data_IF_802595371695
#
_entry.id   IF_802595371695
#
_cell.length_a   1.000
_cell.length_b   1.000
_cell.length_c   1.000
_cell.angle_alpha   90.00
_cell.angle_beta   90.00
_cell.angle_gamma   90.00
#
_symmetry.space_group_name_H-M   'P 1'
#
loop_
_entity.id
_entity.type
_entity.pdbx_description
1 polymer ?
#
# COMPACT_ATOMS: atom_id res chain seq x y z
N UNK A 1 17.77 13.13 -16.88
CA UNK A 1 16.90 12.58 -16.11
C UNK A 1 16.39 11.22 -16.47
N UNK A 2 15.65 10.34 -16.06
CA UNK A 2 15.44 9.11 -16.51
C UNK A 2 14.01 9.10 -15.74
N UNK A 3 13.19 8.87 -16.40
CA UNK A 3 11.32 8.10 -15.62
C UNK A 3 10.98 6.94 -16.09
N UNK A 4 10.61 6.20 -14.75
CA UNK A 4 10.27 4.68 -15.51
C UNK A 4 8.86 5.07 -14.93
N UNK A 5 8.18 4.07 -16.44
CA UNK A 5 6.57 4.23 -16.52
C UNK A 5 6.22 3.12 -15.65
N UNK A 6 5.19 3.20 -14.95
CA UNK A 6 4.38 1.57 -14.56
C UNK A 6 2.99 2.14 -14.87
N UNK A 7 2.96 0.79 -15.78
CA UNK A 7 1.42 1.01 -16.53
C UNK A 7 0.11 0.20 -16.26
N UNK A 8 -0.58 0.06 -16.12
CA UNK A 8 -1.82 -1.05 -16.27
C UNK A 8 -1.83 -1.57 -17.22
N UNK A 9 -1.46 -2.79 -17.31
CA UNK A 9 -1.47 -3.96 -18.69
C UNK A 9 -2.60 -3.91 -19.20
N UNK A 10 -3.62 -4.24 -18.11
CA UNK A 10 -5.16 -4.43 -18.46
C UNK A 10 -5.69 -3.20 -19.60
N UNK A 11 -5.41 -2.12 -19.35
CA UNK A 11 -6.00 -1.22 -19.43
C UNK A 11 -5.70 -0.46 -21.22
N UNK A 12 -6.15 -0.21 -22.53
CA UNK A 12 -5.38 -0.27 -23.58
C UNK A 12 -5.46 1.46 -24.02
N UNK A 13 -5.91 2.14 -22.71
CA UNK A 13 -6.15 3.50 -22.65
C UNK A 13 -4.91 4.26 -22.16
N UNK A 14 -4.49 3.22 -20.95
CA UNK A 14 -3.19 3.37 -20.14
C UNK A 14 -1.77 3.30 -20.80
N UNK A 15 -1.96 2.43 -21.63
CA UNK A 15 -0.83 1.75 -22.62
C UNK A 15 -0.40 2.81 -24.01
N UNK A 16 -1.53 3.38 -24.13
CA UNK A 16 -1.64 4.26 -25.22
C UNK A 16 -1.05 5.44 -24.73
N UNK A 17 -1.75 5.51 -23.66
CA UNK A 17 -0.85 7.26 -22.43
C UNK A 17 0.22 6.78 -22.51
N UNK A 18 0.85 5.76 -22.06
CA UNK A 18 2.29 5.55 -21.64
C UNK A 18 3.01 5.61 -23.41
N UNK A 19 2.71 5.26 -24.31
CA UNK A 19 3.84 5.47 -25.35
C UNK A 19 3.54 6.66 -25.64
N UNK A 20 2.49 7.39 -25.79
CA UNK A 20 2.41 9.26 -25.90
C UNK A 20 3.54 9.71 -24.88
N UNK A 21 3.46 9.10 -24.08
CA UNK A 21 4.13 9.59 -22.77
C UNK A 21 5.39 9.56 -23.31
N UNK A 22 6.07 8.32 -23.62
CA UNK A 22 7.16 8.27 -24.06
C UNK A 22 8.01 8.83 -25.15
N UNK A 23 6.82 9.20 -25.79
CA UNK A 23 7.44 10.07 -27.17
C UNK A 23 7.96 11.75 -26.52
N UNK A 24 6.67 11.92 -26.19
CA UNK A 24 6.90 13.43 -25.44
C UNK A 24 8.69 14.08 -24.89
N UNK A 25 8.81 12.43 -23.63
CA UNK A 25 9.53 12.58 -23.41
C UNK A 25 11.10 12.39 -23.58
N UNK A 26 11.03 11.40 -24.81
CA UNK A 26 11.63 11.60 -25.76
C UNK A 26 12.51 13.11 -26.58
N UNK A 27 11.31 13.60 -26.74
CA UNK A 27 11.51 14.89 -27.49
C UNK A 27 12.07 16.08 -26.23
N UNK A 28 12.23 15.65 -24.90
CA UNK A 28 12.49 16.99 -24.37
C UNK A 28 13.46 16.30 -23.50
N UNK A 29 14.37 14.97 -24.56
CA UNK A 29 15.92 14.82 -24.02
C UNK A 29 15.81 13.94 -22.56
N UNK A 30 14.55 13.44 -22.77
CA UNK A 30 14.64 12.40 -21.02
C UNK A 30 14.19 11.38 -21.39
N UNK A 31 15.17 10.72 -20.53
CA UNK A 31 15.01 8.71 -21.02
C UNK A 31 13.89 8.27 -20.20
N UNK A 32 13.20 7.57 -21.11
CA UNK A 32 11.90 6.90 -20.12
C UNK A 32 11.89 5.16 -19.91
N UNK A 33 11.84 5.17 -19.32
CA UNK A 33 11.65 3.31 -19.20
C UNK A 33 10.39 3.12 -18.87
N UNK A 34 9.85 1.82 -19.58
CA UNK A 34 9.01 1.23 -19.06
C UNK A 34 9.26 -0.44 -17.62
N UNK A 35 8.45 0.10 -16.76
CA UNK A 35 8.46 -1.03 -16.08
C UNK A 35 7.73 -2.48 -16.08
N UNK A 36 8.62 -3.81 -16.06
CA UNK A 36 8.52 -4.95 -16.98
C UNK A 36 7.13 -4.81 -15.72
N UNK A 37 5.47 -5.93 -17.02
CA UNK A 37 5.07 -6.50 -16.56
C UNK A 37 5.07 -7.70 -15.48
N UNK A 38 4.71 -7.32 -14.16
CA UNK A 38 4.43 -8.73 -13.52
C UNK A 38 3.91 -10.04 -13.86
N UNK A 39 4.48 -11.08 -14.15
CA UNK A 39 3.61 -12.37 -14.44
C UNK A 39 3.09 -12.52 -13.55
N UNK A 40 3.41 -12.23 -12.25
CA UNK A 40 2.97 -12.85 -10.83
C UNK A 40 3.34 -11.42 -9.89
N UNK A 41 2.15 -11.42 -8.93
CA UNK A 41 1.97 -10.18 -7.99
C UNK A 41 3.16 -10.44 -7.08
N UNK A 42 4.16 -11.47 -6.96
CA UNK A 42 4.89 -11.75 -5.75
C UNK A 42 7.03 -11.43 -6.46
N UNK A 43 6.93 -11.22 -7.58
CA UNK A 43 8.33 -10.46 -8.07
C UNK A 43 8.57 -9.52 -8.64
N UNK A 44 8.75 -8.46 -7.73
CA UNK A 44 9.64 -6.82 -8.13
C UNK A 44 10.43 -7.40 -8.33
N UNK A 45 11.03 -7.62 -9.58
CA UNK A 45 12.35 -7.72 -10.07
C UNK A 45 13.07 -6.47 -10.48
N UNK A 46 11.98 -5.34 -10.17
CA UNK A 46 12.78 -3.80 -10.63
C UNK A 46 12.53 -3.19 -9.56
N UNK A 47 13.75 -2.23 -9.15
CA UNK A 47 13.82 -1.68 -7.96
C UNK A 47 13.78 -0.08 -9.26
N UNK A 48 13.64 1.09 -8.24
CA UNK A 48 13.11 2.28 -8.96
C UNK A 48 14.53 2.66 -9.55
N UNK A 49 15.31 2.16 -9.04
CA UNK A 49 17.49 2.24 -9.38
C UNK A 49 17.45 3.73 -9.45
N UNK A 50 17.87 3.95 -11.21
CA UNK A 50 18.40 5.40 -10.77
C UNK A 50 17.22 6.38 -11.42
N UNK A 51 16.21 6.29 -11.45
CA UNK A 51 14.93 7.37 -11.48
C UNK A 51 14.88 8.18 -10.77
N UNK A 52 14.64 9.53 -11.45
CA UNK A 52 14.48 10.35 -10.99
C UNK A 52 13.38 10.72 -10.56
N UNK A 53 12.03 10.13 -11.53
CA UNK A 53 10.73 10.21 -11.35
C UNK A 53 9.71 9.07 -11.46
N UNK A 54 9.10 8.29 -11.57
CA UNK A 54 7.85 7.44 -11.26
C UNK A 54 7.00 7.72 -11.53
N UNK A 55 6.00 7.36 -12.86
CA UNK A 55 4.85 8.31 -13.56
C UNK A 55 4.08 6.76 -13.40
N UNK A 56 2.91 6.71 -12.24
CA UNK A 56 2.15 5.35 -12.46
C UNK A 56 0.42 5.59 -13.48
N UNK A 57 0.19 5.44 -14.54
CA UNK A 57 -0.75 5.41 -15.65
C UNK A 57 -1.81 4.12 -15.12
N UNK A 58 -2.36 4.73 -14.63
CA UNK A 58 -3.67 3.58 -14.11
C UNK A 58 -4.57 4.08 -12.95
N UNK A 59 -5.23 3.37 -11.94
CA UNK A 59 -5.92 3.45 -10.61
C UNK A 59 -5.06 3.53 -8.84
N UNK A 60 -5.64 3.75 -8.49
CA UNK A 60 -4.54 3.45 -6.96
C UNK A 60 -4.08 2.19 -6.87
N UNK A 61 -4.57 0.97 -7.39
CA UNK A 61 -3.80 -0.36 -7.33
C UNK A 61 -2.52 -0.35 -8.49
N UNK A 62 -2.35 0.52 -9.45
CA UNK A 62 -1.47 0.82 -10.34
C UNK A 62 -0.20 1.76 -8.96
N UNK A 63 -0.65 2.74 -9.22
CA UNK A 63 0.29 3.27 -7.64
C UNK A 63 0.84 2.44 -6.60
N UNK A 64 0.12 1.79 -5.72
CA UNK A 64 0.46 0.82 -5.15
C UNK A 64 1.52 0.18 -5.74
N UNK A 65 1.79 -0.51 -7.14
CA UNK A 65 2.67 -1.11 -7.66
C UNK A 65 3.64 -0.30 -8.01
N UNK A 66 3.69 0.75 -8.37
CA UNK A 66 4.55 1.66 -8.48
C UNK A 66 5.31 2.17 -6.94
N UNK A 67 4.98 1.77 -5.94
CA UNK A 67 5.37 2.45 -5.14
C UNK A 67 5.98 1.48 -3.78
N UNK A 68 5.70 -0.31 -4.43
CA UNK A 68 6.60 -1.49 -4.37
C UNK A 68 7.73 -1.29 -4.86
N UNK A 69 7.57 -0.66 -6.35
CA UNK A 69 9.31 -0.22 -6.97
C UNK A 69 9.98 0.49 -6.49
N UNK A 70 9.71 1.47 -5.85
CA UNK A 70 10.37 2.57 -5.34
C UNK A 70 10.69 2.18 -3.91
N UNK A 71 9.93 1.58 -3.24
CA UNK A 71 10.04 0.74 -1.77
C UNK A 71 10.47 1.97 -0.51
N UNK A 72 11.74 2.08 -0.01
CA UNK A 72 12.39 3.27 0.48
C UNK A 72 13.05 3.82 -0.50
N UNK A 73 13.51 4.03 -1.32
CA UNK A 73 14.55 5.06 -1.99
C UNK A 73 14.02 6.21 -2.24
N UNK A 74 12.91 6.88 -2.20
CA UNK A 74 12.56 8.48 -1.75
C UNK A 74 12.24 9.26 -3.09
N UNK A 75 12.17 7.62 -4.52
CA UNK A 75 11.88 8.45 -5.59
C UNK A 75 10.89 9.10 -5.58
N UNK A 76 10.45 10.23 -6.10
CA UNK A 76 8.70 10.70 -6.35
C UNK A 76 7.82 10.25 -7.05
N UNK A 77 6.68 9.36 -6.80
CA UNK A 77 6.20 9.05 -8.09
C UNK A 77 4.52 9.88 -8.02
N UNK A 78 3.97 10.73 -9.33
CA UNK A 78 2.83 10.77 -9.82
C UNK A 78 2.26 10.05 -10.41
N UNK A 79 0.90 10.34 -10.02
CA UNK A 79 -0.40 9.42 -10.34
C UNK A 79 -1.10 9.76 -11.01
N UNK A 80 -1.36 8.78 -12.90
CA UNK A 80 -2.39 9.25 -13.42
C UNK A 80 -3.46 8.44 -13.44
N UNK A 81 -4.36 8.63 -13.07
CA UNK A 81 -5.74 7.88 -13.36
C UNK A 81 -7.01 7.90 -14.25
N UNK A 82 -6.42 6.47 -15.20
CA UNK A 82 -7.46 6.18 -15.85
C UNK A 82 -8.85 5.98 -16.15
N UNK A 83 -9.31 5.84 -14.60
CA UNK A 83 -10.62 5.09 -14.42
C UNK A 83 -11.36 6.33 -13.12
N UNK A 84 -11.89 6.24 -12.07
CA UNK A 84 -12.18 7.49 -11.56
C UNK A 84 -10.70 7.68 -10.54
N UNK A 85 -10.92 9.30 -10.21
CA UNK A 85 -9.90 9.68 -9.97
C UNK A 85 -9.96 9.52 -7.96
N UNK A 86 -8.73 8.31 -7.81
CA UNK A 86 -8.57 7.58 -6.25
C UNK A 86 -7.96 8.76 -5.21
N UNK A 87 -7.89 8.35 -4.08
CA UNK A 87 -7.22 8.81 -3.06
C UNK A 87 -5.76 9.24 -3.40
N UNK A 88 -4.92 8.43 -4.22
CA UNK A 88 -3.43 8.40 -4.88
C UNK A 88 -3.22 8.74 -6.06
N UNK A 89 -4.27 9.18 -6.62
CA UNK A 89 -3.80 9.57 -8.11
C UNK A 89 -4.10 11.28 -7.83
N UNK A 90 -2.98 12.13 -8.79
CA UNK A 90 -3.14 13.54 -8.76
C UNK A 90 -4.18 13.96 -10.00
N UNK A 91 -4.31 13.69 -11.26
CA UNK A 91 -4.81 13.92 -12.61
C UNK A 91 -5.33 13.05 -13.42
N UNK A 92 -6.38 13.62 -14.01
CA UNK A 92 -6.62 12.12 -15.10
C UNK A 92 -5.79 12.52 -16.43
N UNK A 93 -6.31 11.17 -17.73
CA UNK A 93 -5.67 11.13 -18.86
C UNK A 93 -5.18 12.80 -19.59
N UNK A 94 -6.47 13.33 -19.72
CA UNK A 94 -6.15 14.54 -20.38
C UNK A 94 -5.23 15.70 -19.79
N UNK A 95 -4.81 15.36 -18.52
CA UNK A 95 -3.41 16.32 -17.63
C UNK A 95 -2.32 15.66 -17.86
N UNK A 96 -1.87 14.61 -18.28
CA UNK A 96 -0.93 13.75 -18.33
C UNK A 96 0.67 13.88 -18.46
N UNK A 97 0.56 14.69 -19.97
CA UNK A 97 2.03 15.55 -20.22
C UNK A 97 1.64 16.86 -19.46
N UNK A 98 0.85 17.63 -19.04
CA UNK A 98 1.20 19.07 -18.20
C UNK A 98 1.74 18.58 -16.92
N UNK A 99 0.90 17.71 -16.58
CA UNK A 99 1.20 16.98 -15.25
C UNK A 99 2.57 16.43 -14.76
N UNK A 100 2.90 15.82 -15.88
CA UNK A 100 4.31 15.00 -15.81
C UNK A 100 5.34 16.67 -16.02
N UNK A 101 4.94 17.02 -16.68
CA UNK A 101 6.02 18.21 -17.15
C UNK A 101 6.06 19.06 -15.52
N UNK A 102 5.05 19.32 -14.94
CA UNK A 102 4.84 19.85 -13.79
C UNK A 102 5.81 19.50 -13.02
N UNK A 103 5.71 18.12 -12.96
CA UNK A 103 6.27 17.24 -11.91
C UNK A 103 8.05 17.22 -12.32
N UNK A 104 8.53 17.49 -13.65
CA UNK A 104 9.76 17.38 -13.73
C UNK A 104 10.58 18.79 -13.32
N UNK A 105 9.53 20.01 -13.73
CA UNK A 105 10.06 21.23 -13.61
C UNK A 105 9.76 21.73 -11.83
N UNK A 106 9.77 20.50 -11.28
CA UNK A 106 9.44 20.68 -9.36
C UNK A 106 8.55 22.04 -9.16
N UNK A 107 7.34 22.00 -9.99
CA UNK A 107 6.41 22.70 -9.51
C UNK A 107 5.23 21.93 -8.97
N UNK A 108 5.39 20.75 -8.44
CA UNK A 108 4.08 20.13 -7.77
C UNK A 108 4.72 19.94 -6.46
N UNK A 109 3.66 19.53 -5.83
CA UNK A 109 3.92 19.84 -3.66
C UNK A 109 4.41 17.89 -3.70
N UNK A 110 5.12 17.44 -3.06
CA UNK A 110 5.80 16.20 -2.73
C UNK A 110 4.56 16.01 -0.92
N UNK A 111 3.45 14.89 -1.58
CA UNK A 111 3.16 14.85 -0.20
C UNK A 111 3.90 13.78 0.13
N UNK A 112 4.50 13.88 1.46
CA UNK A 112 5.02 12.44 2.33
C UNK A 112 4.11 11.48 2.84
N UNK A 113 4.22 10.12 2.67
CA UNK A 113 3.34 9.12 2.62
C UNK A 113 4.12 7.63 3.66
N UNK A 114 4.02 7.81 4.76
CA UNK A 114 4.57 6.98 6.30
C UNK A 114 4.21 5.40 5.24
N UNK A 115 5.16 4.84 5.56
CA UNK A 115 4.99 2.90 4.95
C UNK A 115 4.95 2.22 5.96
N UNK A 116 4.89 1.04 5.73
CA UNK A 116 4.74 -0.42 6.57
C UNK A 116 6.02 -0.96 6.61
N UNK A 117 6.94 -1.42 7.42
CA UNK A 117 7.86 -2.61 7.60
C UNK A 117 7.30 -3.98 8.38
N UNK A 118 7.53 -4.81 7.25
CA UNK A 118 6.63 -6.38 7.80
C UNK A 118 7.45 -7.15 7.79
N UNK A 119 8.25 -7.79 9.06
CA UNK A 119 8.23 -9.16 9.04
C UNK A 119 7.00 -10.46 9.25
N UNK A 120 7.03 -11.28 8.43
CA UNK A 120 6.37 -12.28 8.77
C UNK A 120 7.40 -13.98 9.04
N UNK A 121 6.86 -14.20 9.86
CA UNK A 121 7.32 -15.70 10.32
C UNK A 121 6.53 -16.84 10.16
N UNK A 122 6.89 -17.67 9.30
CA UNK A 122 6.13 -19.10 8.75
C UNK A 122 7.10 -20.37 9.42
N UNK A 123 6.73 -21.06 9.62
CA UNK A 123 6.68 -22.75 9.97
C UNK A 123 6.26 -23.81 8.61
N UNK A 124 7.44 -24.57 8.28
CA UNK A 124 7.81 -25.52 7.53
C UNK A 124 7.41 -26.78 7.83
N UNK A 125 6.49 -27.85 6.91
CA UNK A 125 5.51 -28.83 6.90
C UNK A 125 6.76 -29.68 8.16
N UNK A 126 8.17 -29.76 7.70
CA UNK A 126 9.42 -30.03 8.76
C UNK A 126 9.20 -29.60 10.44
N UNK A 127 8.23 -28.48 10.32
CA UNK A 127 8.34 -27.72 11.94
C UNK A 127 9.53 -26.31 11.98
N UNK A 128 10.53 -26.42 10.61
CA UNK A 128 11.70 -25.52 10.87
C UNK A 128 10.89 -24.02 10.31
N UNK A 129 11.49 -22.96 11.22
CA UNK A 129 11.04 -21.81 10.91
C UNK A 129 11.95 -21.24 10.18
N UNK A 130 11.38 -19.92 9.43
CA UNK A 130 11.95 -18.37 8.37
C UNK A 130 11.13 -17.37 8.61
N UNK A 131 11.90 -16.12 8.22
CA UNK A 131 11.24 -15.22 7.94
C UNK A 131 11.08 -14.33 6.63
N UNK A 132 9.68 -13.60 6.57
CA UNK A 132 9.44 -12.84 5.03
C UNK A 132 9.70 -11.26 5.05
N UNK A 133 10.20 -10.60 4.90
CA UNK A 133 10.23 -9.38 4.46
C UNK A 133 9.02 -8.41 3.62
N UNK A 134 7.93 -7.78 4.00
CA UNK A 134 7.57 -6.92 2.83
C UNK A 134 7.25 -5.68 3.08
N UNK A 135 6.97 -4.94 1.80
CA UNK A 135 6.71 -3.13 2.37
C UNK A 135 4.97 -3.32 2.01
N UNK A 136 4.63 -1.93 2.81
CA UNK A 136 3.14 -1.22 1.87
C UNK A 136 3.00 -0.05 2.39
N UNK A 137 2.41 0.55 1.49
CA UNK A 137 1.77 1.51 1.67
C UNK A 137 0.19 1.92 2.51
N UNK A 138 -0.29 1.19 2.14
CA UNK A 138 -1.62 1.11 2.88
C UNK A 138 -1.88 0.35 3.97
N UNK A 139 -1.61 -1.07 3.77
CA UNK A 139 -1.95 -1.90 4.84
C UNK A 139 -1.11 -3.31 4.85
N UNK A 140 -1.01 -3.99 5.99
CA UNK A 140 -1.12 -5.04 6.52
C UNK A 140 -2.16 -5.93 6.72
N UNK A 141 -2.52 -7.33 5.89
CA UNK A 141 -3.73 -7.79 6.54
C UNK A 141 -3.29 -8.96 6.83
N UNK A 142 -4.20 -9.89 8.08
CA UNK A 142 -3.94 -10.84 8.38
C UNK A 142 -5.63 -11.08 8.33
N UNK A 143 -5.63 -12.52 7.27
CA UNK A 143 -7.07 -12.92 6.80
C UNK A 143 -7.09 -13.96 7.28
N UNK A 144 -7.95 -15.13 7.41
CA UNK A 144 -8.47 -16.40 7.51
C UNK A 144 -8.55 -17.14 6.30
N UNK A 145 -8.43 -18.19 6.48
CA UNK A 145 -8.75 -18.74 5.14
C UNK A 145 -10.31 -18.96 4.56
N UNK A 146 -10.28 -19.70 3.26
CA UNK A 146 -11.94 -19.57 2.90
C UNK A 146 -12.68 -20.95 3.37
N UNK A 147 -12.45 -21.59 4.52
CA UNK A 147 -13.50 -22.64 4.94
C UNK A 147 -14.11 -22.13 6.09
N UNK A 148 -14.56 -20.97 6.64
CA UNK A 148 -15.39 -20.48 7.07
C UNK A 148 -14.67 -20.38 8.73
N UNK A 149 -13.05 -20.76 8.93
CA UNK A 149 -12.77 -20.85 10.23
C UNK A 149 -12.27 -19.75 10.40
N UNK A 150 -12.34 -19.38 11.88
CA UNK A 150 -12.14 -17.90 12.63
C UNK A 150 -10.55 -18.06 12.84
N UNK A 151 -9.83 -17.08 13.12
CA UNK A 151 -8.37 -16.59 13.22
C UNK A 151 -8.39 -16.62 14.88
N UNK A 152 -7.32 -17.49 15.51
CA UNK A 152 -7.31 -16.81 16.84
C UNK A 152 -5.50 -16.19 16.79
N UNK A 153 -5.63 -15.15 17.50
CA UNK A 153 -4.27 -14.83 17.46
C UNK A 153 -4.16 -13.64 19.12
N UNK A 154 -3.07 -13.37 19.40
CA UNK A 154 -2.78 -12.45 20.54
C UNK A 154 -1.92 -11.25 19.13
N UNK A 155 -2.65 -10.12 20.32
CA UNK A 155 -2.07 -8.88 19.80
C UNK A 155 -1.43 -7.64 20.52
N UNK A 156 -0.21 -7.75 20.27
CA UNK A 156 0.70 -7.27 21.42
C UNK A 156 1.06 -5.64 20.70
N UNK A 157 1.42 -4.72 21.17
CA UNK A 157 1.88 -3.27 20.69
C UNK A 157 2.91 -3.12 21.80
N UNK A 158 4.56 -2.98 21.25
CA UNK A 158 5.81 -2.65 21.63
C UNK A 158 6.06 -3.84 22.76
N UNK A 159 5.45 -4.75 22.69
CA UNK A 159 5.88 -5.97 23.60
C UNK A 159 4.79 -6.06 25.10
N UNK A 160 3.45 -5.29 24.99
CA UNK A 160 2.70 -5.25 25.96
C UNK A 160 1.48 -5.92 25.17
N UNK A 161 1.01 -6.60 25.97
CA UNK A 161 -0.06 -7.78 25.28
C UNK A 161 -1.46 -6.76 25.45
N UNK A 162 -2.02 -6.95 24.68
CA UNK A 162 -3.42 -5.87 24.38
C UNK A 162 -4.49 -7.14 24.93
N UNK A 163 -4.88 -8.02 23.67
CA UNK A 163 -5.83 -8.75 23.62
C UNK A 163 -5.28 -10.17 22.95
N UNK A 164 -6.55 -11.49 23.42
CA UNK A 164 -6.50 -12.15 21.77
C UNK A 164 -7.66 -12.09 22.07
N UNK A 165 -7.47 -12.29 20.54
CA UNK A 165 -8.67 -11.81 19.62
C UNK A 165 -8.94 -12.92 18.61
N UNK A 166 -10.99 -13.55 18.49
CA UNK A 166 -11.20 -14.38 17.59
C UNK A 166 -11.79 -13.30 16.33
N UNK A 167 -11.14 -13.72 14.84
CA UNK A 167 -11.83 -12.57 14.32
C UNK A 167 -11.88 -13.32 12.95
N UNK A 168 -12.65 -12.73 11.61
CA UNK A 168 -12.05 -12.98 10.37
C UNK A 168 -10.44 -12.62 9.90
N UNK A 169 -10.10 -11.32 10.71
CA UNK A 169 -9.07 -11.05 10.42
C UNK A 169 -8.63 -9.65 11.29
N UNK A 170 -7.29 -9.41 10.85
CA UNK A 170 -6.51 -8.07 11.61
C UNK A 170 -5.79 -7.20 10.78
N UNK A 171 -6.27 -5.81 10.63
CA UNK A 171 -5.92 -5.21 9.69
C UNK A 171 -4.99 -3.82 10.16
N UNK A 172 -3.69 -3.63 10.02
CA UNK A 172 -2.51 -2.80 10.39
C UNK A 172 -2.24 -1.92 9.24
N UNK A 173 -2.69 -0.77 9.43
CA UNK A 173 -2.66 0.32 8.34
C UNK A 173 -2.07 1.62 8.51
N UNK A 174 -1.40 2.46 7.93
CA UNK A 174 -1.14 3.49 7.52
C UNK A 174 -2.09 4.34 7.42
N UNK A 175 -1.63 5.94 7.67
CA UNK A 175 -2.99 7.10 7.58
C UNK A 175 -2.96 6.86 5.83
N UNK A 176 -2.55 6.29 5.05
CA UNK A 176 -3.12 6.40 3.45
C UNK A 176 -4.02 5.33 3.45
N UNK A 177 -3.48 4.17 3.95
CA UNK A 177 -3.91 2.99 3.74
C UNK A 177 -5.18 3.19 4.64
N UNK A 178 -5.87 4.27 5.85
CA UNK A 178 -6.82 4.46 6.65
C UNK A 178 -8.24 4.51 5.27
N UNK A 179 -8.09 5.16 4.14
CA UNK A 179 -9.27 5.19 3.27
C UNK A 179 -9.83 3.81 2.61
N UNK A 180 -8.75 2.82 2.74
CA UNK A 180 -9.52 1.71 1.90
C UNK A 180 -9.43 0.85 2.70
N UNK A 181 -8.49 -0.44 3.00
CA UNK A 181 -9.46 -1.49 3.88
C UNK A 181 -9.97 -1.89 5.06
N UNK A 182 -8.77 -0.59 5.67
CA UNK A 182 -8.96 -0.41 7.61
C UNK A 182 -10.22 0.49 7.68
N UNK A 183 -11.20 1.13 6.39
CA UNK A 183 -11.85 2.01 6.52
C UNK A 183 -12.91 0.79 6.48
N UNK A 184 -13.05 0.19 5.41
CA UNK A 184 -14.22 -0.54 5.35
C UNK A 184 -14.62 -2.17 6.82
N UNK A 185 -12.98 -2.41 7.12
CA UNK A 185 -13.58 -2.94 8.67
C UNK A 185 -13.63 -2.23 9.59
N UNK A 186 -14.07 -0.81 9.54
CA UNK A 186 -14.61 -0.25 10.52
C UNK A 186 -13.92 0.69 11.32
N UNK A 187 -12.51 1.01 10.50
CA UNK A 187 -11.31 2.18 11.40
C UNK A 187 -11.75 3.57 10.54
N UNK A 188 -11.44 4.15 11.63
CA UNK A 188 -11.31 5.96 11.45
C UNK A 188 -10.43 6.51 9.85
N UNK A 189 -11.03 7.12 9.52
CA UNK A 189 -10.16 7.84 8.65
C UNK A 189 -9.12 9.14 8.92
N UNK A 190 -7.88 8.51 8.87
CA UNK A 190 -6.53 9.26 9.47
C UNK A 190 -5.84 10.36 8.46
N UNK A 191 -5.54 11.96 8.42
CA UNK A 191 -4.59 12.74 8.07
C UNK A 191 -3.56 12.11 7.19
N UNK A 192 -2.84 12.25 6.12
CA UNK A 192 -1.86 11.52 5.97
C UNK A 192 -0.34 12.23 6.59
N UNK A 193 -0.77 13.03 7.96
CA UNK A 193 0.31 13.58 8.21
C UNK A 193 0.52 13.19 9.21
N UNK A 194 -0.35 12.42 9.67
CA UNK A 194 -0.73 11.15 10.76
C UNK A 194 0.79 9.81 10.53
N UNK A 195 1.89 9.94 11.23
CA UNK A 195 2.67 8.92 11.26
C UNK A 195 2.68 7.69 11.74
N UNK A 196 2.01 7.19 12.55
CA UNK A 196 1.44 5.93 13.52
C UNK A 196 0.30 5.01 12.58
N UNK A 197 0.25 4.05 13.03
CA UNK A 197 -0.54 3.13 12.58
C UNK A 197 -1.79 2.82 13.28
N UNK A 198 -2.58 2.37 12.08
CA UNK A 198 -4.37 2.17 12.17
C UNK A 198 -4.57 0.72 12.48
N UNK A 199 -5.00 0.24 13.79
CA UNK A 199 -4.87 -1.14 14.21
C UNK A 199 -6.27 -1.13 14.35
N UNK A 200 -7.32 -2.36 13.61
CA UNK A 200 -8.60 -2.61 13.20
C UNK A 200 -8.35 -4.39 12.98
N UNK A 201 -9.45 -4.69 14.05
CA UNK A 201 -10.04 -6.07 14.24
C UNK A 201 -11.52 -6.18 13.13
N UNK A 202 -11.05 -7.23 11.97
CA UNK A 202 -12.30 -7.21 10.93
C UNK A 202 -12.87 -8.24 11.51
N UNK A 203 -14.00 -8.18 11.73
CA UNK A 203 -15.20 -9.27 12.19
C UNK A 203 -15.00 -9.70 13.56
N UNK A 204 -14.88 -8.95 14.90
CA UNK A 204 -14.68 -9.87 15.75
C UNK A 204 -15.65 -10.64 16.57
N UNK A 205 -15.60 -11.95 17.08
CA UNK A 205 -16.12 -12.20 17.79
C UNK A 205 -16.47 -11.99 19.26
N UNK A 206 -16.07 -10.25 19.55
CA UNK A 206 -16.38 -9.85 20.50
C UNK A 206 -16.80 -8.50 20.41
N UNK A 207 -17.82 -7.60 21.12
CA UNK A 207 -17.99 -6.18 20.84
C UNK A 207 -16.96 -5.69 21.68
N UNK A 208 -16.14 -5.81 22.39
CA UNK A 208 -15.12 -4.82 23.11
C UNK A 208 -13.70 -4.86 22.13
N UNK A 209 -13.47 -5.41 21.09
CA UNK A 209 -12.53 -5.30 20.17
C UNK A 209 -12.94 -4.15 19.67
N UNK A 210 -11.88 -3.25 19.68
CA UNK A 210 -12.26 -1.87 18.71
C UNK A 210 -11.04 -1.42 18.18
N UNK A 211 -11.19 -0.72 17.15
CA UNK A 211 -9.85 0.02 16.18
C UNK A 211 -9.40 0.66 17.46
N UNK A 212 -8.20 1.01 17.21
CA UNK A 212 -6.78 1.76 18.05
C UNK A 212 -5.86 2.51 16.61
N UNK A 213 -5.16 3.54 17.60
CA UNK A 213 -4.05 4.09 16.79
C UNK A 213 -3.09 3.87 18.05
N UNK A 214 -1.62 3.66 16.83
CA UNK A 214 -0.58 3.47 18.14
C UNK A 214 0.27 4.79 17.54
N UNK A 215 1.45 4.75 18.26
CA UNK A 215 2.54 5.71 17.96
C UNK A 215 3.20 5.46 16.75
N UNK A 216 4.11 6.64 16.34
CA UNK A 216 5.12 6.05 15.22
C UNK A 216 5.91 5.10 15.59
N UNK A 217 6.69 5.06 17.16
CA UNK A 217 7.43 4.35 17.29
C UNK A 217 7.32 2.87 17.70
N UNK A 218 5.80 2.38 17.69
CA UNK A 218 5.13 1.24 18.10
C UNK A 218 5.74 0.21 17.22
N UNK A 219 5.53 -0.95 17.49
CA UNK A 219 5.90 -2.17 16.70
C UNK A 219 4.34 -2.88 17.38
N UNK A 220 3.81 -3.24 15.81
CA UNK A 220 2.36 -4.22 16.08
C UNK A 220 3.03 -5.84 15.54
N UNK A 221 2.56 -6.84 17.14
CA UNK A 221 2.68 -7.90 16.98
C UNK A 221 1.65 -9.21 16.79
N UNK A 222 1.56 -9.71 15.93
CA UNK A 222 0.69 -10.38 16.01
C UNK A 222 0.86 -12.06 16.30
N UNK A 223 0.70 -12.80 17.17
CA UNK A 223 1.08 -13.79 17.37
C UNK A 223 0.02 -14.69 17.56
N UNK A 224 -0.24 -15.69 16.29
CA UNK A 224 -0.72 -16.43 15.67
C UNK A 224 -1.63 -18.12 17.08
N UNK A 225 -2.26 -18.48 17.51
CA UNK A 225 -2.17 -19.24 18.40
C UNK A 225 -2.02 -20.48 17.93
N UNK A 226 -1.01 -21.24 18.78
CA UNK A 226 -0.56 -23.16 17.92
C UNK A 226 -1.95 -24.39 18.44
N UNK A 227 -3.10 -23.56 19.19
CA UNK A 227 -3.85 -24.76 19.77
C UNK A 227 -5.05 -24.70 18.35
N UNK A 228 -4.66 -23.91 17.30
CA UNK A 228 -5.95 -23.30 16.30
C UNK A 228 -4.88 -23.61 15.27
N UNK A 229 -4.63 -24.74 13.91
CA UNK A 229 -3.80 -24.59 13.12
C UNK A 229 -4.84 -24.59 11.87
N UNK A 230 -5.65 -23.30 11.95
CA UNK A 230 -6.82 -23.07 10.82
C UNK A 230 -5.56 -22.17 9.65
N UNK A 231 -6.22 -22.50 8.25
CA UNK A 231 -5.78 -21.97 7.54
C UNK A 231 -5.78 -20.15 7.62
N UNK A 232 -5.09 -19.52 6.86
CA UNK A 232 -4.83 -17.99 7.60
C UNK A 232 -3.76 -17.31 6.29
N UNK A 233 -3.72 -16.40 6.03
CA UNK A 233 -2.78 -15.37 4.82
C UNK A 233 -2.66 -14.19 5.66
N UNK A 234 -1.14 -13.72 5.22
CA UNK A 234 -0.70 -13.02 5.29
C UNK A 234 -0.96 -11.45 3.89
N UNK A 235 -1.51 -10.44 3.83
CA UNK A 235 -1.38 -9.59 3.00
C UNK A 235 -0.74 -8.11 3.14
N UNK A 236 0.32 -7.91 2.59
CA UNK A 236 0.39 -6.31 2.45
C UNK A 236 0.43 -5.92 0.89
N UNK A 237 -0.55 -4.54 1.04
CA UNK A 237 -1.20 -3.85 0.04
C UNK A 237 -2.25 -4.81 -0.73
N UNK A 238 -3.07 -5.63 -0.63
CA UNK A 238 -3.50 -6.71 -1.12
C UNK A 238 -3.31 -7.76 -1.57
N UNK A 239 -1.25 -7.74 -1.67
CA UNK A 239 -1.06 -8.83 -2.28
C UNK A 239 -0.56 -9.93 -1.29
N UNK A 240 -0.83 -11.00 -1.40
CA UNK A 240 0.15 -12.10 -0.30
C UNK A 240 1.57 -12.09 -0.45
N UNK A 241 1.78 -12.18 1.12
CA UNK A 241 3.20 -12.00 1.45
C UNK A 241 3.53 -13.23 1.40
N UNK A 242 4.88 -13.37 0.32
CA UNK A 242 5.70 -14.43 -0.14
C UNK A 242 5.99 -15.85 0.53
N UNK A 243 5.60 -16.88 0.58
CA UNK A 243 6.08 -17.94 1.62
C UNK A 243 6.37 -19.15 0.69
N UNK A 244 7.29 -20.19 1.33
CA UNK A 244 7.38 -21.55 0.89
C UNK A 244 6.09 -22.40 0.66
N UNK A 245 5.95 -23.14 0.02
CA UNK A 245 4.92 -24.26 -0.31
C UNK A 245 4.49 -25.19 0.79
N UNK A 246 3.44 -24.65 1.09
CA UNK A 246 2.89 -25.73 2.38
C UNK A 246 3.63 -25.09 3.81
N UNK A 247 3.99 -23.97 3.80
CA UNK A 247 4.12 -23.12 5.23
C UNK A 247 3.15 -22.41 5.17
N UNK A 248 2.82 -22.44 7.04
CA UNK A 248 2.05 -21.39 7.67
C UNK A 248 2.45 -20.45 8.37
N UNK A 249 1.78 -19.30 8.47
CA UNK A 249 2.50 -18.02 8.74
C UNK A 249 1.86 -18.03 10.21
N UNK A 250 3.19 -17.85 11.52
CA UNK A 250 2.83 -18.14 12.51
C UNK A 250 3.14 -16.55 13.29
N UNK A 251 3.71 -15.75 13.28
CA UNK A 251 3.65 -14.45 13.43
C UNK A 251 3.84 -13.60 12.73
N UNK A 252 3.67 -12.39 12.44
CA UNK A 252 3.63 -10.81 11.71
C UNK A 252 4.05 -9.91 13.22
N UNK A 253 5.14 -9.53 12.82
CA UNK A 253 5.41 -7.85 13.46
C UNK A 253 5.69 -7.04 12.38
N UNK A 254 4.36 -5.68 12.50
CA UNK A 254 4.44 -4.33 11.96
C UNK A 254 4.58 -3.13 12.66
N UNK A 255 5.63 -2.25 11.83
CA UNK A 255 6.04 -1.37 12.09
C UNK A 255 5.97 -0.28 10.94
N UNK A 256 6.40 1.01 11.48
CA UNK A 256 6.21 2.10 10.79
C UNK A 256 7.69 1.86 9.52
N UNK A 257 7.94 1.95 8.74
CA UNK A 257 8.97 1.97 7.49
C UNK A 257 10.03 2.74 7.37
N UNK A 258 11.30 2.49 7.78
CA UNK A 258 12.40 3.83 7.74
C UNK A 258 12.55 4.50 7.04
N UNK A 259 11.97 4.55 5.26
CA UNK A 259 11.84 5.54 4.55
C UNK A 259 10.16 5.63 4.26
N UNK A 260 9.59 6.99 3.12
CA UNK A 260 8.65 7.74 2.90
C UNK A 260 8.83 7.39 1.76
N UNK A 261 7.50 7.13 0.96
CA UNK A 261 7.18 7.13 -0.41
C UNK A 261 6.34 8.22 -0.38
N UNK A 262 7.13 9.27 -1.54
CA UNK A 262 6.40 10.77 -1.67
C UNK A 262 5.59 10.56 -3.17
N UNK A 263 4.24 11.28 -2.81
CA UNK A 263 3.78 11.50 -3.94
C UNK A 263 3.24 12.98 -4.09
N UNK A 264 3.46 13.07 -5.75
CA UNK A 264 3.53 14.54 -6.19
C UNK A 264 2.41 14.79 -6.83
N UNK A 265 1.62 15.51 -6.10
CA UNK A 265 0.40 16.54 -6.06
C UNK A 265 0.24 18.18 -6.86
N UNK A 266 -1.01 18.42 -6.98
CA UNK A 266 -1.44 19.86 -7.36
C UNK A 266 -1.63 20.50 -5.98
N UNK A 267 -1.05 21.42 -5.47
CA UNK A 267 -0.54 22.01 -4.31
C UNK A 267 -2.32 22.50 -3.77
N UNK A 268 -3.41 22.75 -4.64
CA UNK A 268 -4.48 23.09 -3.90
C UNK A 268 -5.31 22.16 -3.93
N UNK A 269 -5.62 20.76 -4.41
CA UNK A 269 -5.56 20.30 -3.71
C UNK A 269 -5.61 19.23 -2.32
N UNK A 270 -6.27 19.25 -0.90
CA UNK A 270 -6.24 18.69 -0.32
C UNK A 270 -6.55 16.98 0.18
N UNK A 271 -6.57 16.72 1.36
CA UNK A 271 -6.70 15.40 1.48
C UNK A 271 -8.22 15.40 1.78
N UNK A 272 -8.41 16.10 2.35
CA UNK A 272 -10.08 16.49 3.01
C UNK A 272 -11.02 16.84 1.81
N UNK A 273 -10.50 17.72 0.57
CA UNK A 273 -11.09 17.79 -0.72
C UNK A 273 -11.55 16.25 -1.38
N UNK A 274 -10.31 15.37 -1.13
CA UNK A 274 -10.70 14.16 -1.57
C UNK A 274 -11.64 13.29 -0.74
N UNK A 275 -11.44 13.67 0.58
CA UNK A 275 -12.26 13.17 1.36
C UNK A 275 -13.69 13.50 1.44
N UNK A 276 -14.23 14.43 1.03
CA UNK A 276 -15.41 15.39 1.15
C UNK A 276 -16.12 14.65 -0.91
N UNK A 277 -14.90 14.82 -1.29
CA UNK A 277 -15.43 13.88 -2.92
C UNK A 277 -16.39 12.78 -2.53
N UNK A 278 -15.30 11.54 -2.36
CA UNK A 278 -15.51 10.48 -2.21
C UNK A 278 -17.05 10.18 -1.41
N UNK A 279 -16.88 10.60 -0.03
CA UNK A 279 -17.36 9.98 0.96
C UNK A 279 -19.13 11.12 1.12
N UNK A 280 -18.88 11.96 0.85
CA UNK A 280 -19.94 13.39 0.67
C UNK A 280 -20.36 13.61 -0.19
N UNK A 281 -20.07 12.79 -1.70
CA UNK A 281 -20.72 13.56 -2.84
C UNK A 281 -20.76 14.83 -3.12
N UNK A 282 -19.66 15.75 -2.70
CA UNK A 282 -19.37 17.30 -2.69
C UNK A 282 -18.68 17.19 -3.78
N UNK A 283 -19.25 17.19 -5.33
CA UNK A 283 -18.27 17.85 -6.45
C UNK A 283 -18.74 18.93 -6.49
N UNK A 284 -17.49 20.00 -6.24
CA UNK A 284 -17.58 21.35 -5.91
C UNK A 284 -18.09 22.25 -6.49
N UNK A 285 -18.90 22.72 -5.82
CA UNK A 285 -19.80 23.62 -6.04
C UNK A 285 -19.00 25.04 -6.69
#
# INVERSE_FOLDING_TARGET
MKVLIVVNHERQDAKDGAAQLGEWLAGQGVEAELAPRERRHHEISVDAGDADLVVSLGGDGTLLRAARIVGYSGVPIVGISYGHLGFLTTAGPDELVSTVGAALAGELHASRRATLDIECEFVRPDGSTYSGHSFALNDFCLSRGGQGDIVEFDVAVSGKHIDRIRADGFVVSTSTGSTGYALAAGGPIVTPSFDGMVCVPVAPHTILARAFLTSPSDVVELQMSPERPVMRHFFADGQPVRKEKGSTGVRATVRRGPGDVFLLEHGSQTFYDSVSRVFYGQVGK
#
